data_IF_561256104552
#
_entry.id   IF_561256104552
#
_cell.length_a   1.000
_cell.length_b   1.000
_cell.length_c   1.000
_cell.angle_alpha   90.00
_cell.angle_beta   90.00
_cell.angle_gamma   90.00
#
_symmetry.space_group_name_H-M   'P 1'
#
loop_
_entity.id
_entity.type
_entity.pdbx_description
1 polymer ?
#
# COMPACT_ATOMS: atom_id res chain seq x y z
N UNK A 1 26.71 21.14 3.15
CA UNK A 1 25.76 20.02 4.06
C UNK A 1 24.54 19.82 3.31
N UNK A 2 24.80 19.14 2.47
CA UNK A 2 23.50 18.63 1.98
C UNK A 2 22.99 17.19 1.79
N UNK A 3 24.31 16.42 2.45
CA UNK A 3 23.84 14.78 2.27
C UNK A 3 23.00 14.20 3.28
N UNK A 4 22.62 14.86 3.98
CA UNK A 4 21.63 14.06 5.68
C UNK A 4 20.34 14.07 5.08
N UNK A 5 19.89 14.67 3.70
CA UNK A 5 18.45 15.05 3.82
C UNK A 5 17.97 13.42 2.51
N UNK A 6 18.70 13.08 1.99
CA UNK A 6 18.39 12.31 0.72
C UNK A 6 18.64 10.44 1.38
N UNK A 7 19.40 10.86 2.57
CA UNK A 7 18.91 9.44 3.74
C UNK A 7 17.58 9.47 4.27
N UNK A 8 16.72 10.48 4.19
CA UNK A 8 15.51 10.80 5.01
C UNK A 8 13.98 10.22 4.27
N UNK A 9 14.26 10.03 2.72
CA UNK A 9 13.38 9.78 2.26
C UNK A 9 12.89 8.49 1.26
N UNK A 10 14.26 7.17 1.02
CA UNK A 10 13.88 5.90 1.46
C UNK A 10 15.24 5.27 1.79
N UNK A 11 15.20 4.72 3.04
CA UNK A 11 15.95 3.65 3.76
C UNK A 11 16.18 2.51 2.69
N UNK A 12 15.56 2.17 2.24
CA UNK A 12 15.91 0.94 0.99
C UNK A 12 16.92 1.29 0.20
N UNK A 13 16.50 2.32 -0.83
CA UNK A 13 17.25 3.01 -1.62
C UNK A 13 18.50 3.12 -0.80
N UNK A 14 18.51 4.00 0.03
CA UNK A 14 20.30 4.07 0.61
C UNK A 14 20.39 2.91 0.48
N UNK A 15 20.25 1.69 1.39
CA UNK A 15 21.23 0.76 1.47
C UNK A 15 21.05 -0.17 0.43
N UNK A 16 20.43 -0.07 -0.95
CA UNK A 16 20.26 -0.72 -2.03
C UNK A 16 21.84 0.07 -3.06
N UNK A 17 21.97 0.85 -2.67
CA UNK A 17 22.80 2.25 -3.27
C UNK A 17 24.21 1.55 -2.88
N UNK A 18 24.35 1.19 -1.67
CA UNK A 18 25.82 1.23 -0.81
C UNK A 18 26.07 -0.50 -1.31
N UNK A 19 24.63 -1.28 -1.52
CA UNK A 19 25.11 -2.60 -2.04
C UNK A 19 25.56 -2.75 -3.29
N UNK A 20 24.98 -1.83 -4.43
CA UNK A 20 25.76 -1.83 -5.55
C UNK A 20 26.74 -1.20 -5.62
N UNK A 21 27.37 -0.05 -4.53
CA UNK A 21 28.73 0.22 -4.62
C UNK A 21 29.94 -1.14 -4.24
N UNK A 22 29.70 -2.01 -3.38
CA UNK A 22 29.92 -3.39 -2.57
C UNK A 22 30.54 -4.46 -3.57
N UNK A 23 29.05 -4.34 -4.17
CA UNK A 23 29.30 -5.32 -5.38
C UNK A 23 30.23 -5.01 -6.65
N UNK A 24 30.14 -3.57 -6.83
CA UNK A 24 31.34 -2.58 -7.77
C UNK A 24 32.93 -2.78 -7.17
N UNK A 25 32.99 -2.63 -5.98
CA UNK A 25 34.16 -2.53 -5.06
C UNK A 25 34.51 -4.29 -5.56
N UNK A 26 33.84 -5.17 -5.08
CA UNK A 26 34.16 -6.79 -5.11
C UNK A 26 34.44 -6.97 -6.88
N UNK A 27 33.76 -6.59 -7.91
CA UNK A 27 34.30 -6.39 -9.25
C UNK A 27 35.36 -5.78 -9.53
N UNK A 28 35.84 -4.89 -8.98
CA UNK A 28 37.26 -4.18 -9.15
C UNK A 28 38.07 -4.97 -8.42
N UNK A 29 37.73 -5.35 -7.54
CA UNK A 29 38.82 -6.08 -6.88
C UNK A 29 39.05 -7.01 -7.32
N UNK A 30 38.43 -7.97 -7.75
CA UNK A 30 38.26 -9.27 -9.08
C UNK A 30 39.37 -8.91 -9.87
N UNK A 31 39.18 -7.99 -10.87
CA UNK A 31 39.54 -7.34 -11.67
C UNK A 31 41.22 -7.01 -11.96
N UNK A 32 41.42 -6.58 -10.55
CA UNK A 32 42.58 -6.08 -10.13
C UNK A 32 43.81 -7.35 -9.59
N UNK A 33 43.37 -8.62 -9.21
CA UNK A 33 43.67 -9.36 -8.86
C UNK A 33 44.04 -10.17 -10.27
N UNK A 34 43.36 -10.67 -11.15
CA UNK A 34 43.54 -11.37 -12.33
C UNK A 34 44.55 -10.55 -13.10
N UNK A 35 44.45 -9.27 -13.20
CA UNK A 35 45.51 -8.32 -13.93
C UNK A 35 46.86 -8.53 -12.93
N UNK A 36 46.82 -8.88 -11.83
CA UNK A 36 48.38 -9.19 -11.54
C UNK A 36 48.58 -10.62 -10.84
N UNK A 37 47.37 -11.42 -11.49
CA UNK A 37 48.24 -12.60 -12.11
C UNK A 37 48.66 -12.69 -13.22
N UNK A 38 48.18 -12.03 -14.31
CA UNK A 38 48.60 -12.06 -15.22
C UNK A 38 50.38 -11.20 -15.24
N UNK A 39 50.56 -10.59 -14.47
CA UNK A 39 51.91 -9.74 -14.19
C UNK A 39 52.98 -11.05 -13.79
N UNK A 40 52.20 -12.14 -12.67
CA UNK A 40 53.15 -13.12 -12.58
C UNK A 40 53.24 -13.58 -13.52
N UNK A 41 52.48 -14.22 -14.35
CA UNK A 41 53.20 -15.21 -15.49
C UNK A 41 54.11 -14.07 -16.62
N UNK A 42 53.97 -13.41 -16.71
CA UNK A 42 54.55 -11.84 -17.80
C UNK A 42 55.56 -11.75 -17.01
N UNK A 43 55.87 -12.18 -15.35
CA UNK A 43 57.71 -11.82 -14.80
C UNK A 43 58.10 -13.50 -14.88
N UNK A 44 57.54 -14.75 -14.73
CA UNK A 44 57.86 -16.12 -15.16
C UNK A 44 58.70 -15.68 -16.42
N UNK A 45 57.73 -15.45 -17.27
CA UNK A 45 58.58 -15.60 -19.00
C UNK A 45 59.89 -14.78 -18.87
N UNK A 46 59.43 -13.50 -18.24
CA UNK A 46 60.95 -12.69 -18.09
C UNK A 46 62.38 -13.05 -17.31
N UNK A 47 61.77 -14.11 -16.38
CA UNK A 47 62.92 -14.43 -15.86
C UNK A 47 63.59 -15.73 -16.26
N UNK A 48 62.46 -16.79 -17.32
CA UNK A 48 63.06 -17.70 -17.62
C UNK A 48 64.09 -17.55 -19.23
N UNK A 49 63.53 -16.40 -19.68
CA UNK A 49 64.70 -15.70 -20.36
C UNK A 49 65.79 -14.99 -19.98
N UNK A 50 65.91 -14.25 -18.99
CA UNK A 50 66.76 -13.69 -18.46
C UNK A 50 67.99 -15.20 -17.84
N UNK A 51 67.06 -16.20 -17.83
CA UNK A 51 68.13 -17.19 -16.68
C UNK A 51 69.03 -17.77 -18.00
N UNK A 52 68.68 -17.50 -19.29
CA UNK A 52 69.36 -18.78 -20.50
C UNK A 52 70.36 -16.74 -21.20
N UNK A 53 69.98 -15.77 -20.61
CA UNK A 53 70.91 -15.09 -21.37
C UNK A 53 72.97 -15.12 -20.77
N UNK A 54 73.88 -14.44 -21.93
CA UNK A 54 74.92 -15.02 -21.34
C UNK A 54 75.62 -13.49 -21.31
N UNK A 55 76.99 -13.29 -20.28
CA UNK A 55 77.58 -11.78 -20.67
C UNK A 55 77.40 -11.24 -19.12
N UNK A 56 78.19 -10.40 -19.30
CA UNK A 56 78.74 -9.67 -17.82
C UNK A 56 77.51 -8.72 -16.64
N UNK A 57 76.67 -8.40 -17.80
CA UNK A 57 75.42 -7.95 -17.18
C UNK A 57 73.93 -8.99 -17.20
N UNK A 58 74.05 -10.36 -17.38
CA UNK A 58 73.24 -11.08 -17.69
C UNK A 58 72.46 -11.47 -16.16
N UNK A 59 73.53 -11.35 -14.81
CA UNK A 59 73.75 -11.39 -13.69
C UNK A 59 72.35 -10.25 -12.95
N UNK A 60 72.86 -9.08 -13.20
CA UNK A 60 71.66 -8.08 -12.97
C UNK A 60 70.24 -7.79 -13.45
N UNK A 61 70.36 -8.57 -14.51
CA UNK A 61 68.77 -8.63 -15.33
C UNK A 61 68.21 -9.88 -14.56
N UNK A 62 69.53 -11.04 -14.26
CA UNK A 62 67.86 -11.95 -13.87
C UNK A 62 67.74 -11.89 -12.26
N UNK A 63 68.29 -10.89 -11.71
CA UNK A 63 68.08 -10.53 -10.01
C UNK A 63 67.05 -9.60 -10.14
N UNK A 64 66.53 -8.68 -11.19
CA UNK A 64 65.80 -7.72 -11.33
C UNK A 64 64.37 -8.87 -11.69
N UNK A 65 64.59 -9.67 -12.45
CA UNK A 65 63.35 -10.10 -12.94
C UNK A 65 62.79 -11.16 -11.65
N UNK A 66 63.76 -11.78 -11.36
CA UNK A 66 63.47 -12.52 -9.84
C UNK A 66 62.60 -11.50 -9.10
N UNK A 67 63.12 -10.64 -8.68
CA UNK A 67 62.49 -9.36 -7.85
C UNK A 67 61.23 -9.25 -8.32
N UNK A 68 60.97 -8.91 -9.40
CA UNK A 68 59.53 -9.11 -10.31
C UNK A 68 58.82 -9.63 -10.34
N UNK A 69 59.58 -10.62 -10.04
CA UNK A 69 58.46 -12.47 -10.10
C UNK A 69 58.21 -12.33 -8.10
N UNK A 70 58.64 -11.93 -7.52
CA UNK A 70 58.47 -12.20 -5.49
C UNK A 70 57.78 -10.95 -5.49
N UNK A 71 57.59 -9.60 -5.94
CA UNK A 71 56.71 -8.87 -5.70
C UNK A 71 55.50 -8.85 -6.53
N UNK A 72 54.99 -9.76 -7.74
CA UNK A 72 53.69 -10.02 -8.34
C UNK A 72 53.01 -10.95 -7.45
N UNK A 73 53.83 -11.88 -7.37
CA UNK A 73 53.49 -12.94 -6.26
C UNK A 73 52.66 -12.67 -4.70
N UNK A 74 53.72 -11.68 -4.14
CA UNK A 74 53.16 -11.18 -2.93
C UNK A 74 52.10 -10.09 -3.30
N UNK A 75 51.79 -9.96 -4.44
CA UNK A 75 50.84 -8.71 -4.71
C UNK A 75 49.07 -9.58 -4.78
N UNK A 76 49.84 -10.70 -5.95
CA UNK A 76 48.52 -11.94 -5.57
C UNK A 76 48.14 -12.29 -4.28
N UNK A 77 49.13 -12.44 -3.60
CA UNK A 77 48.87 -12.98 -2.21
C UNK A 77 48.23 -12.06 -0.76
N UNK A 78 48.81 -10.49 -1.45
CA UNK A 78 47.51 -9.81 -0.72
C UNK A 78 46.47 -9.41 -1.12
N UNK A 79 46.08 -9.47 -2.64
CA UNK A 79 44.56 -9.59 -2.81
C UNK A 79 43.61 -10.96 -2.58
N UNK A 80 44.47 -11.94 -2.66
CA UNK A 80 43.53 -13.41 -1.87
C UNK A 80 43.70 -13.17 -0.61
N UNK A 81 44.71 -12.81 0.21
CA UNK A 81 44.23 -12.67 1.70
C UNK A 81 43.74 -11.55 2.48
N UNK A 82 43.46 -10.63 1.47
CA UNK A 82 43.03 -9.49 2.50
C UNK A 82 41.96 -8.95 1.63
N UNK A 83 42.17 -8.60 0.45
CA UNK A 83 41.38 -7.47 -0.39
C UNK A 83 40.18 -8.11 -0.97
N UNK A 84 40.31 -9.54 -1.49
CA UNK A 84 39.14 -10.03 -1.75
C UNK A 84 38.22 -10.18 -1.02
N UNK A 85 38.27 -11.30 0.57
CA UNK A 85 37.58 -11.29 1.51
C UNK A 85 37.26 -10.46 2.09
N UNK A 86 38.04 -9.00 2.26
CA UNK A 86 37.01 -7.73 2.94
C UNK A 86 36.08 -7.45 1.78
N UNK A 87 36.36 -7.39 0.90
CA UNK A 87 35.24 -7.06 -0.20
C UNK A 87 34.14 -7.69 -0.44
N UNK A 88 34.02 -8.81 -0.23
CA UNK A 88 33.12 -9.97 -0.21
C UNK A 88 32.54 -9.84 1.20
N UNK A 89 33.05 -9.36 2.45
CA UNK A 89 32.75 -9.17 3.51
C UNK A 89 31.74 -7.94 3.49
N UNK A 90 32.20 -7.16 2.47
CA UNK A 90 31.83 -5.52 2.95
C UNK A 90 30.04 -5.80 2.01
N UNK A 91 30.49 -6.56 0.59
CA UNK A 91 28.85 -7.33 -0.55
C UNK A 91 27.64 -8.37 0.98
N UNK A 92 28.49 -9.02 1.23
CA UNK A 92 27.47 -9.30 2.76
C UNK A 92 26.50 -8.76 3.48
N UNK A 93 27.33 -7.69 4.66
CA UNK A 93 27.03 -6.56 4.98
C UNK A 93 25.95 -5.47 4.43
N UNK A 94 26.12 -5.02 3.18
CA UNK A 94 25.18 -4.63 2.56
C UNK A 94 24.06 -5.11 2.05
N UNK A 95 24.31 -6.74 1.65
CA UNK A 95 23.30 -6.73 1.64
C UNK A 95 22.23 -7.45 2.73
N UNK A 96 22.83 -7.46 3.70
CA UNK A 96 22.02 -7.68 5.17
C UNK A 96 21.08 -6.33 5.76
N UNK A 97 21.99 -5.37 5.17
CA UNK A 97 21.53 -3.75 5.63
C UNK A 97 19.81 -3.46 4.26
N UNK A 98 20.17 -4.07 3.40
CA UNK A 98 18.97 -4.04 2.55
C UNK A 98 18.22 -4.73 2.81
N UNK A 99 18.11 -5.93 3.38
CA UNK A 99 17.06 -6.85 3.68
C UNK A 99 16.47 -6.09 5.27
N UNK A 100 17.37 -5.59 6.02
CA UNK A 100 16.82 -5.01 7.16
C UNK A 100 15.94 -3.59 7.03
N UNK A 101 16.68 -2.75 5.98
CA UNK A 101 15.66 -1.73 5.83
C UNK A 101 14.26 -2.10 4.92
N UNK A 102 14.07 -2.99 4.50
CA UNK A 102 13.02 -3.40 4.09
C UNK A 102 12.11 -3.92 4.97
N UNK A 103 12.14 -4.59 6.31
CA UNK A 103 11.92 -5.02 7.04
C UNK A 103 11.25 -4.23 7.57
N UNK A 104 12.24 -2.72 8.13
CA UNK A 104 11.93 -1.66 9.20
C UNK A 104 10.92 -0.83 8.32
N UNK A 105 11.02 -0.62 6.92
CA UNK A 105 9.72 -0.14 6.49
C UNK A 105 8.04 -0.86 6.49
N UNK A 106 8.33 -1.84 6.08
CA UNK A 106 7.30 -2.70 6.36
C UNK A 106 6.94 -2.70 7.95
N UNK A 107 7.49 -2.77 9.13
CA UNK A 107 6.84 -2.83 10.32
C UNK A 107 6.47 -1.00 10.17
N UNK A 108 7.46 0.23 10.08
CA UNK A 108 6.68 1.35 10.37
C UNK A 108 5.40 1.47 9.64
N UNK A 109 5.05 0.85 8.32
CA UNK A 109 3.70 1.09 7.29
C UNK A 109 2.66 -0.16 8.54
N UNK A 110 2.98 -1.06 8.84
CA UNK A 110 1.92 -1.61 9.60
C UNK A 110 2.00 -0.77 11.02
N UNK A 111 2.60 -0.53 11.52
CA UNK A 111 2.69 0.19 12.58
C UNK A 111 1.57 1.78 12.61
N UNK A 112 1.83 2.56 11.49
CA UNK A 112 1.27 3.36 11.49
C UNK A 112 -0.49 3.07 10.70
N UNK A 113 -0.46 2.01 10.04
CA UNK A 113 -2.04 1.47 10.05
C UNK A 113 -2.43 1.10 10.95
N UNK A 114 -1.85 0.13 12.15
CA UNK A 114 -2.25 0.16 12.97
C UNK A 114 -3.17 0.93 14.16
N UNK A 115 -1.92 1.86 14.75
CA UNK A 115 -2.01 3.41 15.34
C UNK A 115 -3.45 4.20 14.76
N UNK A 116 -3.45 4.01 13.30
CA UNK A 116 -4.78 4.70 12.63
C UNK A 116 -6.41 3.84 12.71
N UNK A 117 -5.92 2.38 12.56
CA UNK A 117 -6.93 1.53 13.26
C UNK A 117 -7.22 2.19 14.39
N UNK A 118 -6.53 1.73 15.70
CA UNK A 118 -6.85 2.28 17.07
C UNK A 118 -7.60 3.32 17.44
N UNK A 119 -6.69 4.77 16.34
CA UNK A 119 -7.50 5.86 16.93
C UNK A 119 -9.04 5.94 16.23
N UNK A 120 -9.31 5.30 14.94
CA UNK A 120 -10.52 5.29 14.27
C UNK A 120 -11.54 4.57 15.37
N UNK A 121 -11.52 2.93 15.65
CA UNK A 121 -11.99 2.69 16.83
C UNK A 121 -12.52 3.14 18.10
N UNK A 122 -11.17 3.60 18.61
CA UNK A 122 -11.59 5.14 19.65
C UNK A 122 -12.60 5.72 20.06
N UNK A 123 -12.41 6.11 18.57
CA UNK A 123 -13.16 7.69 18.48
C UNK A 123 -14.78 7.19 17.44
N UNK A 124 -14.73 5.94 17.08
CA UNK A 124 -16.05 5.91 16.49
C UNK A 124 -16.72 4.49 17.16
N UNK A 125 -16.03 3.92 17.75
CA UNK A 125 -17.27 2.73 18.24
C UNK A 125 -17.92 3.15 19.35
N UNK A 126 -17.47 3.99 20.25
CA UNK A 126 -18.78 4.50 21.46
C UNK A 126 -19.91 4.83 20.80
N UNK A 127 -19.40 6.04 20.32
CA UNK A 127 -21.18 6.45 18.97
C UNK A 127 -21.59 4.89 17.88
N UNK A 128 -20.82 3.97 17.55
CA UNK A 128 -21.72 2.79 17.20
C UNK A 128 -22.53 1.98 18.33
N UNK A 129 -21.80 2.04 19.47
CA UNK A 129 -22.46 1.80 20.48
C UNK A 129 -23.64 1.87 21.11
N UNK A 130 -23.47 3.62 21.53
CA UNK A 130 -24.81 3.89 21.43
C UNK A 130 -25.65 4.03 20.60
N UNK A 131 -25.56 3.80 19.38
CA UNK A 131 -26.30 4.22 18.00
C UNK A 131 -27.07 2.14 18.44
N UNK A 132 -26.42 1.74 18.36
CA UNK A 132 -26.82 0.02 18.41
C UNK A 132 -27.71 0.25 19.42
N UNK A 133 -27.34 0.46 20.66
CA UNK A 133 -28.58 0.38 21.95
C UNK A 133 -29.17 0.82 21.74
N UNK A 134 -29.55 2.10 21.42
CA UNK A 134 -30.18 2.56 21.09
C UNK A 134 -31.62 2.61 19.79
N UNK A 135 -31.15 1.68 18.80
CA UNK A 135 -31.70 0.89 17.86
C UNK A 135 -33.02 -0.48 18.42
N UNK A 136 -31.78 -1.06 19.50
CA UNK A 136 -32.42 -2.28 19.95
C UNK A 136 -33.58 -1.87 20.89
N UNK A 137 -33.34 -0.79 21.84
CA UNK A 137 -34.13 -0.34 22.92
C UNK A 137 -35.44 0.34 22.29
N UNK A 138 -35.49 0.70 20.90
CA UNK A 138 -35.96 0.94 19.81
C UNK A 138 -37.14 0.13 19.51
N UNK A 139 -36.27 -1.01 18.99
CA UNK A 139 -36.95 -2.08 18.36
C UNK A 139 -38.00 -2.76 19.69
N UNK A 140 -37.23 -3.03 20.69
CA UNK A 140 -37.60 -3.46 21.98
C UNK A 140 -38.76 -3.12 22.44
N UNK A 141 -38.89 -1.82 22.81
CA UNK A 141 -39.93 -0.95 22.58
C UNK A 141 -41.24 -1.05 21.65
N UNK A 142 -41.11 -0.81 20.70
CA UNK A 142 -42.25 -1.26 19.48
C UNK A 142 -42.68 -2.55 19.63
N UNK A 143 -41.83 -3.71 19.58
CA UNK A 143 -42.50 -4.90 19.67
C UNK A 143 -43.03 -5.29 20.95
N UNK A 144 -42.69 -4.62 22.13
CA UNK A 144 -43.76 -4.92 23.36
C UNK A 144 -44.90 -3.91 23.03
N UNK A 145 -45.58 -3.30 22.35
CA UNK A 145 -46.70 -1.82 21.99
C UNK A 145 -46.93 -2.87 21.25
N UNK A 146 -46.88 -3.59 20.21
CA UNK A 146 -47.35 -4.60 19.19
C UNK A 146 -47.89 -5.86 20.09
N UNK A 147 -47.01 -6.34 20.67
CA UNK A 147 -47.76 -7.17 21.44
C UNK A 147 -48.58 -7.17 22.23
N UNK A 148 -48.41 -5.61 23.36
CA UNK A 148 -49.83 -5.28 23.85
C UNK A 148 -50.72 -5.13 23.00
N UNK A 149 -50.72 -4.16 21.64
CA UNK A 149 -52.03 -3.93 20.75
C UNK A 149 -52.67 -5.39 20.77
N UNK A 150 -51.63 -6.50 20.12
CA UNK A 150 -52.07 -7.77 19.20
C UNK A 150 -53.00 -8.59 20.72
N UNK A 151 -52.60 -8.55 21.85
CA UNK A 151 -53.47 -9.09 22.86
C UNK A 151 -54.96 -8.43 23.26
N UNK A 152 -54.91 -7.28 22.37
CA UNK A 152 -56.60 -7.00 22.43
C UNK A 152 -56.87 -6.16 21.18
N UNK A 153 -56.97 -6.31 19.86
CA UNK A 153 -56.85 -5.69 18.55
C UNK A 153 -58.42 -5.47 18.79
N UNK A 154 -58.57 -4.14 18.18
CA UNK A 154 -60.09 -3.81 16.93
C UNK A 154 -60.60 -4.81 16.76
N UNK A 155 -62.03 -4.89 17.05
CA UNK A 155 -63.18 -5.48 15.67
C UNK A 155 -61.97 -5.98 14.70
N UNK A 156 -62.33 -6.95 13.93
CA UNK A 156 -61.72 -7.39 12.46
C UNK A 156 -60.23 -6.49 12.06
N UNK A 157 -59.65 -6.19 13.16
CA UNK A 157 -58.12 -5.59 12.54
C UNK A 157 -57.13 -7.25 13.08
N UNK A 158 -56.03 -7.54 11.38
CA UNK A 158 -55.37 -8.58 11.29
C UNK A 158 -54.11 -8.15 12.76
N UNK A 159 -53.59 -9.04 13.25
CA UNK A 159 -52.45 -8.79 13.84
C UNK A 159 -51.63 -7.96 13.03
N UNK A 160 -50.89 -6.84 13.69
CA UNK A 160 -49.79 -5.96 13.91
C UNK A 160 -48.41 -7.21 13.72
N UNK A 161 -47.59 -7.06 12.51
CA UNK A 161 -46.32 -7.86 12.80
C UNK A 161 -45.19 -7.14 13.35
N UNK A 162 -44.15 -8.28 14.18
CA UNK A 162 -43.36 -7.36 13.95
C UNK A 162 -42.37 -6.53 13.53
N UNK A 163 -41.56 -5.56 14.16
CA UNK A 163 -40.60 -4.50 14.22
C UNK A 163 -39.97 -4.98 12.64
N UNK A 164 -38.99 -6.51 12.88
CA UNK A 164 -38.36 -7.08 11.87
C UNK A 164 -38.85 -7.37 10.78
N UNK A 165 -40.35 -8.63 11.22
CA UNK A 165 -40.72 -8.88 10.27
C UNK A 165 -40.67 -8.63 8.57
N UNK A 166 -41.01 -7.34 8.15
CA UNK A 166 -41.02 -6.70 7.21
C UNK A 166 -39.72 -6.62 6.21
N UNK A 167 -38.83 -6.65 7.00
CA UNK A 167 -37.36 -6.48 6.11
C UNK A 167 -36.59 -7.39 6.72
N UNK A 168 -36.68 -8.65 7.35
CA UNK A 168 -36.52 -9.84 7.96
C UNK A 168 -36.97 -10.89 6.70
N UNK A 169 -35.81 -11.97 6.19
CA UNK A 169 -36.25 -13.00 5.19
C UNK A 169 -37.09 -12.74 3.87
N UNK A 170 -36.31 -11.70 3.35
CA UNK A 170 -36.42 -11.41 2.29
C UNK A 170 -35.86 -11.98 1.27
N UNK A 171 -35.94 -13.03 -0.12
CA UNK A 171 -35.02 -13.73 -0.66
C UNK A 171 -34.28 -12.77 -1.74
N UNK A 172 -32.98 -13.09 -1.91
CA UNK A 172 -32.61 -12.25 -2.93
C UNK A 172 -33.30 -12.13 -4.53
N UNK A 173 -33.28 -11.43 -4.73
CA UNK A 173 -34.38 -10.27 -6.35
C UNK A 173 -32.97 -10.31 -6.71
N UNK A 174 -33.12 -11.56 -7.97
CA UNK A 174 -31.55 -10.83 -9.27
C UNK A 174 -32.05 -9.94 -10.05
N UNK A 175 -31.32 -9.36 -10.46
CA UNK A 175 -31.30 -8.32 -11.41
C UNK A 175 -32.95 -8.92 -12.60
N UNK A 176 -33.46 -7.95 -13.11
CA UNK A 176 -34.60 -8.63 -13.56
C UNK A 176 -35.00 -7.52 -15.00
N UNK A 177 -34.60 -7.50 -16.22
CA UNK A 177 -34.62 -6.74 -17.30
C UNK A 177 -36.62 -7.21 -17.57
N UNK A 178 -37.07 -5.35 -17.41
CA UNK A 178 -38.35 -5.59 -17.52
C UNK A 178 -38.89 -5.28 -19.06
N UNK A 179 -37.75 -4.89 -19.50
CA UNK A 179 -38.05 -4.02 -21.29
C UNK A 179 -36.61 -4.22 -21.80
N UNK A 180 -36.49 -4.60 -23.02
CA UNK A 180 -35.28 -4.93 -23.87
C UNK A 180 -35.56 -4.45 -24.95
N UNK A 181 -35.70 -2.51 -25.85
CA UNK A 181 -36.10 -2.38 -26.77
C UNK A 181 -34.88 -1.93 -27.74
N UNK A 182 -34.72 -1.98 -29.16
CA UNK A 182 -33.62 -0.43 -29.95
C UNK A 182 -35.17 0.51 -29.92
N UNK A 183 -34.74 1.40 -29.05
CA UNK A 183 -35.42 2.81 -29.41
C UNK A 183 -34.33 3.83 -30.47
N UNK A 184 -35.23 4.72 -31.32
CA UNK A 184 -34.11 5.80 -31.84
C UNK A 184 -34.08 7.03 -31.09
N UNK A 185 -32.94 6.82 -30.29
CA UNK A 185 -33.19 8.27 -29.67
C UNK A 185 -32.53 9.33 -30.46
N UNK A 186 -32.62 10.75 -30.12
CA UNK A 186 -31.69 12.21 -30.15
C UNK A 186 -30.80 11.97 -29.55
N UNK A 187 -30.02 12.60 -30.01
CA UNK A 187 -28.53 12.94 -29.35
C UNK A 187 -27.90 14.39 -29.83
N UNK A 188 -27.71 15.18 -29.35
CA UNK A 188 -26.72 16.48 -29.45
C UNK A 188 -25.07 16.21 -30.16
N UNK A 189 -24.72 17.20 -31.20
CA UNK A 189 -23.44 16.94 -32.09
C UNK A 189 -22.41 16.11 -30.99
N UNK A 190 -22.34 16.98 -29.42
CA UNK A 190 -21.31 16.66 -28.86
C UNK A 190 -21.69 15.30 -28.17
N UNK A 191 -22.51 14.28 -28.34
CA UNK A 191 -22.71 13.01 -28.25
C UNK A 191 -23.36 12.22 -26.69
N UNK A 192 -24.04 13.98 -26.40
CA UNK A 192 -24.82 13.75 -25.33
C UNK A 192 -25.90 13.58 -25.48
N UNK A 193 -26.81 12.27 -24.79
CA UNK A 193 -27.94 12.41 -24.96
C UNK A 193 -29.29 13.75 -24.94
N UNK A 194 -29.95 13.34 -25.77
CA UNK A 194 -31.24 14.69 -25.69
C UNK A 194 -32.08 14.17 -24.34
N UNK A 195 -32.34 14.56 -23.32
CA UNK A 195 -33.03 14.35 -21.94
C UNK A 195 -34.63 14.32 -22.38
N UNK A 196 -34.93 15.28 -23.23
CA UNK A 196 -36.52 15.80 -23.45
C UNK A 196 -36.91 15.28 -24.98
N UNK A 197 -36.44 13.85 -25.86
CA UNK A 197 -36.88 13.95 -27.14
C UNK A 197 -37.87 14.60 -27.69
N UNK A 198 -38.87 14.86 -27.18
CA UNK A 198 -40.27 15.69 -27.66
C UNK A 198 -39.66 16.74 -28.23
N UNK A 199 -38.67 17.79 -28.00
CA UNK A 199 -37.92 19.08 -28.12
C UNK A 199 -36.72 18.88 -29.21
N UNK A 200 -36.91 17.91 -30.49
CA UNK A 200 -36.38 17.96 -31.43
C UNK A 200 -37.19 18.07 -32.92
N UNK A 201 -37.11 18.93 -33.50
CA UNK A 201 -38.13 19.36 -34.61
C UNK A 201 -37.08 19.26 -35.66
N UNK A 202 -37.11 18.15 -36.60
CA UNK A 202 -37.01 18.20 -38.51
C UNK A 202 -34.86 18.39 -37.40
N UNK A 203 -34.53 17.75 -36.34
CA UNK A 203 -32.86 17.19 -36.18
C UNK A 203 -32.33 18.17 -35.37
N UNK A 204 -33.34 19.42 -34.92
CA UNK A 204 -32.68 20.62 -34.27
C UNK A 204 -33.20 20.93 -32.81
N UNK A 205 -32.62 20.79 -31.90
CA UNK A 205 -33.33 21.12 -30.39
C UNK A 205 -33.46 22.34 -30.17
N UNK A 206 -34.89 22.30 -29.35
CA UNK A 206 -35.59 23.58 -29.15
C UNK A 206 -35.18 23.57 -27.69
N UNK A 207 -34.11 24.84 -27.45
CA UNK A 207 -34.10 25.14 -25.97
C UNK A 207 -35.34 25.74 -25.36
N UNK A 208 -35.94 26.50 -25.72
CA UNK A 208 -37.01 27.02 -25.11
C UNK A 208 -38.00 25.71 -25.42
N UNK A 209 -39.03 26.32 -24.22
CA UNK A 209 -41.08 25.61 -24.15
C UNK A 209 -41.67 26.07 -25.03
N UNK A 210 -42.21 25.14 -25.61
CA UNK A 210 -43.53 26.10 -26.81
C UNK A 210 -44.16 27.26 -26.48
N UNK A 211 -44.32 28.44 -26.93
CA UNK A 211 -44.60 29.26 -26.24
C UNK A 211 -44.14 30.91 -25.97
N UNK A 212 -43.18 30.33 -25.83
CA UNK A 212 -42.10 31.46 -25.07
C UNK A 212 -41.36 32.11 -26.30
N UNK A 213 -41.98 33.08 -26.84
CA UNK A 213 -41.50 34.19 -27.84
C UNK A 213 -39.36 34.48 -27.60
N UNK A 214 -38.91 33.48 -28.29
CA UNK A 214 -37.38 34.07 -28.25
C UNK A 214 -37.29 35.23 -29.15
N UNK A 215 -36.13 36.16 -29.55
CA UNK A 215 -35.53 36.78 -30.57
C UNK A 215 -34.16 36.28 -31.37
N UNK A 216 -33.86 35.29 -30.38
CA UNK A 216 -32.42 34.48 -30.56
C UNK A 216 -32.99 33.08 -30.42
N UNK A 217 -33.04 32.33 -31.16
CA UNK A 217 -33.24 30.95 -30.84
C UNK A 217 -31.53 30.46 -31.61
N UNK A 218 -30.88 29.59 -30.28
CA UNK A 218 -29.67 29.21 -30.76
C UNK A 218 -30.51 27.76 -30.52
N UNK A 219 -30.23 27.43 -32.14
CA UNK A 219 -30.70 25.90 -32.37
C UNK A 219 -29.37 24.89 -32.40
N UNK A 220 -29.37 23.84 -31.56
CA UNK A 220 -28.24 23.00 -31.43
C UNK A 220 -28.61 21.58 -32.70
N UNK A 221 -27.69 21.38 -33.57
CA UNK A 221 -28.06 20.11 -34.06
C UNK A 221 -28.32 18.80 -33.44
N UNK A 222 -29.07 18.21 -33.91
CA UNK A 222 -29.28 16.46 -33.25
C UNK A 222 -29.18 15.62 -34.08
N UNK A 223 -28.89 14.20 -33.89
CA UNK A 223 -28.70 13.12 -35.09
C UNK A 223 -29.40 11.94 -34.26
N UNK A 224 -30.40 11.12 -34.83
CA UNK A 224 -30.98 9.91 -34.17
C UNK A 224 -29.89 8.92 -34.38
N UNK A 225 -29.99 8.07 -33.10
CA UNK A 225 -28.97 7.22 -33.07
C UNK A 225 -30.01 6.09 -32.30
N UNK A 226 -30.19 4.79 -33.25
CA UNK A 226 -31.01 3.52 -32.70
C UNK A 226 -30.07 2.88 -31.16
N UNK A 227 -30.20 3.29 -29.96
CA UNK A 227 -29.96 3.22 -28.83
C UNK A 227 -31.03 1.85 -28.37
N UNK A 228 -29.86 0.64 -27.73
CA UNK A 228 -30.70 -0.02 -26.99
C UNK A 228 -31.24 0.13 -25.51
N UNK A 229 -32.15 0.32 -25.03
CA UNK A 229 -32.58 0.78 -23.85
C UNK A 229 -33.55 -0.41 -23.05
N UNK A 230 -32.47 -1.07 -22.14
CA UNK A 230 -33.06 -1.63 -21.36
C UNK A 230 -33.75 -1.30 -19.60
N UNK A 231 -34.87 -1.82 -19.39
CA UNK A 231 -35.28 -1.46 -18.25
C UNK A 231 -35.44 -2.83 -17.41
N UNK A 232 -34.62 -2.02 -16.06
CA UNK A 232 -34.55 -3.30 -15.27
C UNK A 232 -34.69 -3.14 -14.14
N UNK A 233 -35.41 -4.26 -13.13
CA UNK A 233 -35.44 -4.19 -11.64
C UNK A 233 -33.63 -4.19 -10.84
N UNK A 234 -33.42 -3.42 -10.53
CA UNK A 234 -32.04 -3.61 -9.96
C UNK A 234 -31.97 -4.95 -8.98
N UNK A 235 -31.30 -5.68 -9.04
CA UNK A 235 -30.66 -6.68 -7.90
C UNK A 235 -31.05 -5.89 -6.52
N UNK A 236 -32.16 -6.77 -5.62
CA UNK A 236 -32.32 -6.87 -4.41
C UNK A 236 -31.44 -7.65 -3.40
N UNK A 237 -30.44 -7.63 -2.25
CA UNK A 237 -29.88 -8.86 -1.76
C UNK A 237 -31.04 -9.12 -1.12
N UNK A 238 -31.02 -10.75 -0.73
CA UNK A 238 -31.92 -11.37 0.39
C UNK A 238 -31.06 -11.00 1.83
N UNK A 239 -31.89 -10.44 2.14
CA UNK A 239 -32.02 -10.51 3.90
C UNK A 239 -31.86 -11.11 4.58
N UNK A 240 -31.27 -12.38 4.59
CA UNK A 240 -31.16 -13.25 6.05
C UNK A 240 -30.28 -12.93 7.21
N UNK A 241 -30.46 -12.92 8.53
CA UNK A 241 -29.85 -12.94 9.73
C UNK A 241 -30.82 -13.18 10.86
N UNK A 242 -29.72 -13.36 12.59
CA UNK A 242 -30.61 -13.45 13.45
C UNK A 242 -31.07 -12.40 13.66
N UNK A 243 -32.24 -12.42 14.82
CA UNK A 243 -33.15 -11.20 14.84
C UNK A 243 -32.24 -10.12 16.05
N UNK A 244 -31.65 -8.52 15.68
CA UNK A 244 -31.09 -7.44 16.06
C UNK A 244 -31.15 -8.19 17.58
N UNK A 245 -32.57 -8.48 18.67
CA UNK A 245 -31.71 -8.76 19.77
C UNK A 245 -30.99 -9.99 20.14
N UNK A 246 -30.65 -10.77 18.91
CA UNK A 246 -30.35 -12.08 19.05
C UNK A 246 -28.48 -11.68 18.71
N UNK A 247 -28.34 -10.79 18.06
CA UNK A 247 -26.88 -9.73 17.85
C UNK A 247 -26.58 -9.13 19.37
N UNK A 248 -25.17 -9.74 19.42
CA UNK A 248 -24.68 -8.77 20.76
C UNK A 248 -23.46 -7.80 20.11
N UNK A 249 -23.82 -7.17 19.97
CA UNK A 249 -21.60 -6.33 19.76
C UNK A 249 -20.97 -6.73 20.38
N UNK A 250 -20.12 -6.81 20.29
CA UNK A 250 -18.69 -7.74 21.24
C UNK A 250 -18.33 -6.70 21.60
N UNK A 251 -17.91 -6.57 23.44
CA UNK A 251 -17.62 -4.89 24.16
C UNK A 251 -16.30 -5.17 23.62
N UNK A 252 -15.94 -3.19 23.20
CA UNK A 252 -13.99 -3.17 23.15
C UNK A 252 -13.37 -3.48 24.81
N UNK A 253 -13.12 -4.67 24.96
CA UNK A 253 -12.65 -4.80 26.72
C UNK A 253 -11.10 -4.05 26.33
N UNK A 254 -11.03 -3.26 27.14
CA UNK A 254 -9.82 -2.70 27.04
C UNK A 254 -8.92 -4.11 27.59
N UNK A 255 -8.38 -4.81 26.55
CA UNK A 255 -6.99 -5.89 27.03
C UNK A 255 -6.65 -5.36 28.50
N UNK A 256 -6.67 -5.77 29.24
CA UNK A 256 -5.48 -5.37 30.52
C UNK A 256 -4.28 -5.40 29.53
N UNK A 257 -3.26 -4.58 29.62
CA UNK A 257 -2.12 -4.09 29.12
C UNK A 257 -1.44 -5.70 29.15
N UNK A 258 -1.35 -6.52 28.08
CA UNK A 258 -0.78 -7.74 28.43
C UNK A 258 0.96 -7.92 28.85
N UNK A 259 0.88 -8.32 30.28
CA UNK A 259 2.09 -7.56 30.92
C UNK A 259 3.27 -7.03 30.18
N UNK A 260 3.20 -5.59 29.62
CA UNK A 260 4.04 -5.02 29.08
C UNK A 260 5.25 -5.04 30.10
N UNK A 261 6.17 -5.88 30.02
CA UNK A 261 7.55 -5.45 30.97
C UNK A 261 7.73 -3.90 31.62
N UNK A 262 7.67 -4.27 33.21
CA UNK A 262 7.79 -2.65 33.64
C UNK A 262 8.52 -1.72 33.34
N UNK A 263 8.18 -0.67 32.42
CA UNK A 263 9.11 0.68 32.15
C UNK A 263 9.98 0.91 33.16
N UNK A 264 10.45 0.63 33.84
CA UNK A 264 11.57 1.08 34.48
C UNK A 264 12.48 2.32 34.35
N UNK A 265 11.81 3.54 34.62
CA UNK A 265 12.20 5.03 34.13
C UNK A 265 12.75 5.08 35.33
N UNK A 266 14.44 5.10 35.23
CA UNK A 266 15.51 5.93 36.36
C UNK A 266 15.40 7.62 36.16
N UNK A 267 14.88 8.32 36.93
CA UNK A 267 14.57 9.78 36.92
C UNK A 267 15.96 10.38 37.44
N UNK A 268 17.03 10.85 36.55
CA UNK A 268 17.44 11.29 37.69
C UNK A 268 17.49 12.57 38.95
N UNK A 269 17.52 12.86 40.09
CA UNK A 269 17.02 13.79 40.90
C UNK A 269 17.71 15.19 40.13
N UNK A 270 16.58 15.89 39.89
CA UNK A 270 16.77 17.45 39.49
C UNK A 270 17.92 17.72 40.71
N UNK A 271 19.49 18.07 39.82
CA UNK A 271 20.35 18.80 40.94
C UNK A 271 19.99 20.18 40.85
N UNK A 272 19.04 20.65 41.77
CA UNK A 272 18.48 22.08 41.91
C UNK A 272 17.45 22.42 43.22
N UNK A 273 16.82 21.63 43.87
CA UNK A 273 15.88 22.19 44.95
C UNK A 273 16.71 21.87 45.99
N UNK A 274 17.64 22.64 46.51
CA UNK A 274 17.97 23.27 47.93
C UNK A 274 17.10 24.02 48.05
N UNK A 275 16.13 23.32 49.11
CA UNK A 275 15.21 23.69 50.08
C UNK A 275 15.91 24.36 50.69
N UNK A 276 16.29 25.57 51.11
CA UNK A 276 16.61 26.70 52.41
C UNK A 276 15.86 26.13 53.64
N UNK A 277 16.99 25.48 54.23
CA UNK A 277 16.44 25.38 55.89
C UNK A 277 17.05 27.13 56.35
N UNK A 278 16.85 27.67 56.80
CA UNK A 278 16.77 28.22 57.77
C UNK A 278 15.71 29.07 58.19
#
# INVERSE_FOLDING_TARGET
MAVTDILKRDPVAAARKTHEAALRGLSNALAKQTAAVAEVEAAERAQTVAATADGDAADGVLENATRRLRDARDLVEAFDRRVIPAAEAAVMQAEAAVADAEKQVQYAAAEAQGKAARAKLAKEYPDIQRRYTELLEMVVGADAAIEAANANPPAEASPLPTVEAPIRDFPAQPERILSDTVQPLWYHQDGSRVRDQSRVKDGKYQHHKPGIMVHNVVTDHCRKIDTRVVVSVPFRAGVSGPRLSATKLPPLKAEAPADLPEKIEYRVPDAGQREGLV
#
